data_IF_616368355296
#
_entry.id   IF_616368355296
#
_cell.length_a   1.000
_cell.length_b   1.000
_cell.length_c   1.000
_cell.angle_alpha   90.00
_cell.angle_beta   90.00
_cell.angle_gamma   90.00
#
_symmetry.space_group_name_H-M   'P 1'
#
loop_
_entity.id
_entity.type
_entity.pdbx_description
1 polymer ?
#
# COMPACT_ATOMS: atom_id res chain seq x y z
N UNK A 1 -14.88 -7.18 10.35
CA UNK A 1 -16.23 -8.19 9.07
C UNK A 1 -16.89 -6.82 8.64
N UNK A 2 -17.65 -6.21 9.24
CA UNK A 2 -18.64 -5.45 9.20
C UNK A 2 -17.96 -3.76 8.25
N UNK A 3 -16.81 -3.83 8.68
CA UNK A 3 -16.11 -2.51 7.93
C UNK A 3 -15.66 -2.75 6.59
N UNK A 4 -14.97 -4.05 6.44
CA UNK A 4 -14.37 -4.38 5.23
C UNK A 4 -15.76 -4.42 4.04
N UNK A 5 -16.59 -5.22 5.17
CA UNK A 5 -17.87 -5.06 4.04
C UNK A 5 -18.66 -4.14 3.51
N UNK A 6 -18.69 -3.29 4.47
CA UNK A 6 -19.16 -1.82 4.30
C UNK A 6 -18.01 -1.16 2.81
N UNK A 7 -16.75 -1.09 3.33
CA UNK A 7 -15.69 -0.51 2.30
C UNK A 7 -16.25 -1.25 0.77
N UNK A 8 -16.14 -2.30 1.00
CA UNK A 8 -16.71 -3.29 -0.68
C UNK A 8 -18.05 -2.90 -0.90
N UNK A 9 -18.85 -2.52 -0.26
CA UNK A 9 -20.40 -2.13 -0.62
C UNK A 9 -20.40 -0.11 -1.39
N UNK A 10 -19.49 -0.08 -0.72
CA UNK A 10 -19.14 1.70 -1.10
C UNK A 10 -18.33 1.64 -2.87
N UNK A 11 -17.04 0.97 -2.56
CA UNK A 11 -16.82 0.51 -4.15
C UNK A 11 -17.60 0.15 -5.30
N UNK A 12 -18.60 -1.30 -5.16
CA UNK A 12 -19.78 -1.72 -5.64
C UNK A 12 -20.40 -0.46 -6.04
N UNK A 13 -20.72 0.11 -4.83
CA UNK A 13 -22.08 1.57 -5.38
C UNK A 13 -21.23 2.78 -5.72
N UNK A 14 -19.85 2.72 -6.20
CA UNK A 14 -19.57 4.17 -6.58
C UNK A 14 -19.48 3.07 -8.18
N UNK A 15 -19.17 2.32 -8.47
CA UNK A 15 -19.36 1.55 -10.02
C UNK A 15 -20.97 1.67 -10.36
N UNK A 16 -21.36 1.22 -9.96
CA UNK A 16 -22.83 1.30 -9.82
C UNK A 16 -23.18 2.86 -10.31
N UNK A 17 -22.94 3.63 -9.31
CA UNK A 17 -23.15 5.06 -9.80
C UNK A 17 -22.33 5.41 -11.13
N UNK A 18 -21.12 5.31 -11.28
CA UNK A 18 -20.60 5.34 -12.48
C UNK A 18 -21.54 4.70 -14.04
N UNK A 19 -21.80 3.56 -13.62
CA UNK A 19 -22.59 2.97 -14.57
C UNK A 19 -24.40 3.88 -14.82
N UNK A 20 -24.97 4.41 -14.00
CA UNK A 20 -25.85 5.39 -13.83
C UNK A 20 -25.55 6.70 -14.40
N UNK A 21 -24.55 7.51 -14.20
CA UNK A 21 -23.73 8.63 -14.56
C UNK A 21 -23.80 8.64 -16.34
N UNK A 22 -23.08 7.54 -17.18
CA UNK A 22 -23.12 7.34 -18.14
C UNK A 22 -24.20 7.01 -18.98
N UNK A 23 -25.41 6.24 -17.92
CA UNK A 23 -26.81 6.26 -18.78
C UNK A 23 -27.56 7.47 -18.88
N UNK A 24 -27.77 8.03 -17.76
CA UNK A 24 -28.66 9.35 -17.73
C UNK A 24 -27.78 10.54 -18.42
N UNK A 25 -26.92 10.48 -18.79
CA UNK A 25 -26.04 11.78 -19.63
C UNK A 25 -25.87 11.42 -20.88
N UNK A 26 -26.50 9.87 -21.64
CA UNK A 26 -26.46 9.72 -22.90
C UNK A 26 -25.09 9.15 -23.26
N UNK A 27 -24.10 8.86 -22.74
CA UNK A 27 -22.38 8.95 -23.25
C UNK A 27 -22.19 7.98 -23.95
N UNK A 28 -22.69 6.95 -23.88
CA UNK A 28 -23.12 5.77 -24.79
C UNK A 28 -24.00 5.81 -25.92
N UNK A 29 -24.61 6.39 -26.15
CA UNK A 29 -25.42 7.04 -27.00
C UNK A 29 -24.71 8.37 -27.89
N UNK A 30 -23.67 9.31 -27.43
CA UNK A 30 -23.25 10.15 -27.46
C UNK A 30 -21.65 9.36 -28.21
N UNK A 31 -21.12 8.29 -28.01
CA UNK A 31 -19.87 7.78 -28.22
C UNK A 31 -20.54 6.89 -29.28
N UNK A 32 -21.27 6.36 -29.27
CA UNK A 32 -22.13 5.90 -30.71
C UNK A 32 -21.82 6.60 -31.88
N UNK A 33 -22.42 7.60 -31.52
CA UNK A 33 -22.88 8.90 -32.58
C UNK A 33 -21.52 8.86 -33.68
N UNK A 34 -20.73 9.10 -32.67
CA UNK A 34 -18.94 8.97 -32.66
C UNK A 34 -18.84 7.73 -34.04
N UNK A 35 -19.52 6.52 -33.32
CA UNK A 35 -19.56 5.39 -34.20
C UNK A 35 -18.31 4.44 -33.37
N UNK A 36 -18.40 5.23 -31.91
CA UNK A 36 -17.46 4.30 -30.84
C UNK A 36 -18.34 3.20 -30.24
N UNK A 37 -18.70 1.82 -30.46
CA UNK A 37 -19.97 1.13 -30.04
C UNK A 37 -19.08 0.45 -29.41
N UNK A 38 -19.69 0.58 -28.05
CA UNK A 38 -18.94 0.01 -26.74
C UNK A 38 -19.95 -0.07 -25.97
N UNK A 39 -20.70 -1.12 -25.25
CA UNK A 39 -21.29 -1.43 -24.04
C UNK A 39 -20.52 -0.74 -22.64
N UNK A 40 -20.77 0.43 -22.38
CA UNK A 40 -19.63 0.34 -21.38
C UNK A 40 -19.84 0.34 -19.78
N UNK A 41 -21.35 -0.20 -19.95
CA UNK A 41 -21.66 -1.33 -18.51
C UNK A 41 -20.65 -2.38 -18.48
N UNK A 42 -20.59 -3.25 -19.56
CA UNK A 42 -19.97 -4.17 -19.91
C UNK A 42 -18.11 -4.12 -19.76
N UNK A 43 -18.12 -2.96 -20.32
CA UNK A 43 -16.80 -2.58 -20.12
C UNK A 43 -16.21 -2.08 -18.42
N UNK A 44 -17.14 -1.25 -18.37
CA UNK A 44 -16.72 -1.18 -16.85
C UNK A 44 -16.76 -2.20 -15.83
N UNK A 45 -17.41 -3.47 -16.02
CA UNK A 45 -17.43 -4.47 -15.61
C UNK A 45 -16.18 -5.16 -15.42
N UNK A 46 -15.37 -5.30 -17.29
CA UNK A 46 -14.72 -5.92 -17.41
C UNK A 46 -13.61 -5.25 -16.22
N UNK A 47 -13.25 -3.83 -16.78
CA UNK A 47 -11.95 -3.22 -15.88
C UNK A 47 -12.43 -3.50 -14.43
N UNK A 48 -13.47 -3.35 -14.00
CA UNK A 48 -13.97 -3.65 -12.50
C UNK A 48 -13.37 -5.13 -11.96
N UNK A 49 -13.42 -6.37 -12.70
CA UNK A 49 -13.05 -7.06 -12.51
C UNK A 49 -11.34 -7.25 -12.65
N UNK A 50 -10.66 -6.97 -14.06
CA UNK A 50 -9.20 -7.08 -13.85
C UNK A 50 -8.35 -6.23 -13.00
N UNK A 51 -9.43 -5.16 -12.43
CA UNK A 51 -8.51 -4.20 -11.51
C UNK A 51 -8.45 -4.40 -9.72
N UNK A 52 -9.35 -5.48 -9.87
CA UNK A 52 -9.88 -5.87 -8.44
C UNK A 52 -8.99 -7.08 -8.28
N UNK A 53 -9.47 -7.96 -9.40
CA UNK A 53 -8.51 -9.36 -9.38
C UNK A 53 -7.31 -9.13 -9.15
N UNK A 54 -6.20 -8.36 -9.65
CA UNK A 54 -4.76 -8.21 -9.51
C UNK A 54 -4.13 -7.81 -8.22
N UNK A 55 -5.70 -6.54 -7.73
CA UNK A 55 -4.87 -6.28 -6.22
C UNK A 55 -5.35 -7.22 -5.22
N UNK A 56 -6.31 -8.13 -5.42
CA UNK A 56 -6.79 -9.35 -4.82
C UNK A 56 -5.45 -10.10 -4.52
N UNK A 57 -5.33 -10.51 -5.57
CA UNK A 57 -3.90 -11.74 -6.02
C UNK A 57 -2.66 -11.02 -5.26
N UNK A 58 -2.47 -10.20 -5.58
CA UNK A 58 -1.14 -9.32 -4.87
C UNK A 58 -1.44 -9.49 -3.15
N UNK A 59 -2.66 -9.14 -2.77
CA UNK A 59 -2.52 -9.07 -1.43
C UNK A 59 -2.54 -10.63 -0.77
N UNK A 60 -2.79 -11.49 -1.69
CA UNK A 60 -2.87 -13.18 -0.97
C UNK A 60 -1.62 -13.31 -1.01
N UNK A 61 -1.18 -13.28 -1.94
CA UNK A 61 0.66 -13.81 -2.04
C UNK A 61 1.93 -13.13 -1.34
N UNK A 62 1.05 -11.40 -1.15
CA UNK A 62 1.87 -10.27 -0.40
C UNK A 62 2.65 -11.11 0.77
N UNK A 63 2.00 -11.52 1.60
CA UNK A 63 2.98 -12.28 2.69
C UNK A 63 3.96 -13.45 2.12
N UNK A 64 3.81 -14.03 1.33
CA UNK A 64 4.32 -15.31 0.81
C UNK A 64 5.52 -14.56 0.50
N UNK A 65 5.36 -13.49 -0.92
CA UNK A 65 6.32 -12.75 -1.46
C UNK A 65 7.17 -11.78 -0.34
N UNK A 66 6.73 -11.38 0.35
CA UNK A 66 7.75 -10.73 1.66
C UNK A 66 8.30 -11.45 2.46
N UNK A 67 7.95 -12.61 2.95
CA UNK A 67 8.87 -14.01 3.14
C UNK A 67 9.98 -14.24 2.70
N UNK A 68 10.15 -14.49 1.04
CA UNK A 68 10.41 -14.87 -0.13
C UNK A 68 11.91 -13.58 -0.04
N UNK A 69 10.83 -12.48 -0.63
CA UNK A 69 11.96 -11.89 -0.77
C UNK A 69 12.82 -11.02 0.31
N UNK A 70 12.57 -11.13 1.31
CA UNK A 70 13.65 -11.09 2.74
C UNK A 70 14.43 -11.58 3.09
N UNK A 71 13.83 -13.11 2.35
CA UNK A 71 14.35 -14.21 3.34
C UNK A 71 14.41 -14.53 4.72
N UNK A 72 13.22 -13.65 5.00
CA UNK A 72 12.29 -13.79 6.30
C UNK A 72 12.73 -15.28 7.27
N UNK A 73 12.90 -15.51 8.41
CA UNK A 73 13.01 -16.60 9.26
C UNK A 73 12.09 -16.41 10.30
N UNK A 74 11.43 -17.47 10.40
CA UNK A 74 9.78 -17.25 10.95
C UNK A 74 10.56 -17.87 12.42
N UNK A 75 10.04 -17.02 13.54
CA UNK A 75 10.11 -17.50 15.33
C UNK A 75 9.12 -18.61 15.34
N UNK A 76 9.36 -19.87 15.30
CA UNK A 76 8.52 -21.03 15.74
C UNK A 76 8.81 -21.77 17.50
N UNK A 77 9.70 -21.26 17.83
CA UNK A 77 10.22 -21.53 19.34
C UNK A 77 11.41 -20.40 19.26
N UNK A 78 11.10 -19.52 20.02
CA UNK A 78 12.08 -18.70 20.56
C UNK A 78 13.44 -19.23 21.11
N UNK A 79 14.97 -19.27 20.34
CA UNK A 79 16.19 -19.75 20.56
C UNK A 79 17.29 -19.04 21.64
N UNK A 80 16.71 -17.58 21.96
CA UNK A 80 17.56 -16.69 22.59
C UNK A 80 16.90 -15.79 23.18
N UNK A 81 17.38 -14.79 24.02
CA UNK A 81 16.24 -13.68 24.71
C UNK A 81 15.99 -12.94 23.71
N UNK A 82 16.44 -12.64 22.97
CA UNK A 82 16.49 -11.29 21.86
C UNK A 82 15.17 -12.00 21.34
N UNK A 83 14.97 -12.75 20.50
CA UNK A 83 14.11 -13.76 19.99
C UNK A 83 12.64 -13.94 21.04
N UNK A 84 13.32 -13.87 22.10
CA UNK A 84 11.93 -14.33 23.33
C UNK A 84 11.05 -12.91 23.27
N UNK A 85 12.08 -11.69 23.60
CA UNK A 85 11.72 -10.54 23.93
C UNK A 85 10.85 -10.33 22.58
N UNK A 86 11.17 -10.39 21.65
CA UNK A 86 10.79 -9.85 19.94
C UNK A 86 9.30 -10.59 19.71
N UNK A 87 8.88 -11.97 20.30
CA UNK A 87 7.78 -12.62 20.22
C UNK A 87 6.73 -12.26 21.58
N UNK A 88 6.99 -12.19 22.47
CA UNK A 88 6.47 -11.50 23.63
C UNK A 88 6.27 -10.07 23.54
N UNK A 89 6.74 -9.13 23.22
CA UNK A 89 6.55 -8.08 22.98
C UNK A 89 5.57 -7.88 21.57
N UNK A 90 5.38 -8.81 20.43
CA UNK A 90 4.40 -8.54 19.25
C UNK A 90 2.96 -9.43 20.44
N UNK A 91 3.42 -10.20 20.98
CA UNK A 91 1.95 -11.00 21.40
C UNK A 91 1.38 -9.56 22.50
N UNK A 92 1.84 -8.98 23.57
CA UNK A 92 1.31 -7.84 23.83
C UNK A 92 0.82 -6.80 23.40
N UNK A 93 1.69 -6.40 22.07
CA UNK A 93 1.38 -4.97 21.48
C UNK A 93 -0.26 -5.96 20.81
N UNK A 94 -0.18 -7.02 20.02
CA UNK A 94 -1.40 -7.33 19.33
C UNK A 94 -2.54 -7.43 20.56
N UNK A 95 -2.14 -7.79 21.50
CA UNK A 95 -3.45 -8.20 22.60
C UNK A 95 -3.82 -6.41 22.56
N UNK A 96 -3.30 -5.43 22.99
CA UNK A 96 -3.93 -4.21 23.05
C UNK A 96 -4.10 -3.93 22.19
N UNK A 97 -4.32 -3.92 20.81
CA UNK A 97 -4.69 -3.51 19.69
C UNK A 97 -5.84 -4.76 18.80
N UNK A 98 -5.84 -5.41 19.87
CA UNK A 98 -7.48 -6.45 19.46
C UNK A 98 -7.04 -6.91 17.92
N UNK A 99 -5.78 -8.05 17.73
CA UNK A 99 -5.74 -8.28 16.76
C UNK A 99 -5.30 -9.92 17.37
N UNK A 100 -6.03 -11.08 16.21
CA UNK A 100 -5.07 -11.72 16.39
C UNK A 100 -2.89 -11.75 16.45
N UNK A 101 -2.37 -13.04 17.01
CA UNK A 101 -1.25 -13.18 16.91
C UNK A 101 -0.33 -13.53 15.74
N UNK A 102 0.35 -12.27 15.71
CA UNK A 102 0.74 -12.51 13.75
C UNK A 102 1.65 -13.28 14.04
N UNK A 103 2.24 -13.98 12.57
CA UNK A 103 3.81 -14.55 12.60
C UNK A 103 4.73 -13.51 12.84
N UNK A 104 5.79 -13.95 14.00
CA UNK A 104 7.25 -13.04 14.00
C UNK A 104 8.43 -13.81 12.81
N UNK A 105 9.43 -12.58 12.09
CA UNK A 105 10.03 -13.11 11.87
C UNK A 105 11.22 -12.18 12.10
N UNK A 106 12.47 -12.36 11.39
CA UNK A 106 13.57 -11.73 11.43
C UNK A 106 14.47 -12.30 10.02
N UNK A 107 14.35 -10.93 9.61
CA UNK A 107 15.46 -10.65 8.04
C UNK A 107 16.41 -10.51 7.91
N UNK A 108 18.01 -11.31 7.43
CA UNK A 108 19.02 -10.81 7.13
C UNK A 108 19.48 -9.80 6.82
N UNK A 109 18.94 -8.12 7.07
CA UNK A 109 18.96 -7.07 6.53
C UNK A 109 20.24 -6.20 7.63
N UNK A 110 21.27 -5.93 7.28
CA UNK A 110 22.00 -4.81 8.29
C UNK A 110 21.30 -3.45 8.21
N UNK A 111 20.28 -3.16 7.27
CA UNK A 111 19.56 -1.77 7.44
C UNK A 111 18.67 -2.20 8.72
N UNK A 112 18.12 -1.14 8.96
CA UNK A 112 17.14 -1.02 10.09
C UNK A 112 15.98 -0.79 9.14
N UNK A 113 15.05 -1.75 9.66
CA UNK A 113 13.62 -2.19 8.67
C UNK A 113 12.84 -3.14 9.38
N UNK A 114 11.64 -2.80 9.55
CA UNK A 114 10.48 -3.50 10.15
C UNK A 114 9.20 -3.25 9.26
N UNK A 115 8.33 -3.98 8.87
CA UNK A 115 7.05 -4.70 7.98
C UNK A 115 6.17 -5.66 8.60
N UNK A 116 5.02 -5.14 8.42
CA UNK A 116 3.96 -6.16 8.45
C UNK A 116 3.30 -6.37 7.29
N UNK A 117 2.66 -7.56 7.14
CA UNK A 117 1.81 -7.26 5.81
C UNK A 117 0.73 -9.06 6.36
N UNK A 118 -0.35 -8.77 4.96
CA UNK A 118 -1.77 -10.17 5.52
C UNK A 118 -2.61 -9.33 5.08
N UNK A 119 -3.55 -10.34 4.15
CA UNK A 119 -5.06 -10.27 4.51
C UNK A 119 -6.40 -10.22 5.42
N UNK A 120 -5.45 -11.07 6.48
CA UNK A 120 -6.29 -10.98 8.02
C UNK A 120 -5.61 -10.54 8.99
N UNK A 121 -6.14 -9.71 9.94
CA UNK A 121 -5.53 -8.73 10.76
C UNK A 121 -5.28 -10.15 11.83
N UNK A 122 -5.82 -11.17 11.94
CA UNK A 122 -5.59 -12.33 12.74
C UNK A 122 -4.57 -13.30 12.20
N UNK A 123 -3.90 -13.01 11.14
CA UNK A 123 -3.04 -14.15 10.97
C UNK A 123 -1.92 -13.28 9.94
N UNK A 124 -1.90 -11.99 10.25
CA UNK A 124 -0.97 -11.12 9.89
C UNK A 124 1.03 -11.59 10.47
N UNK A 125 1.47 -11.27 9.42
CA UNK A 125 3.09 -11.36 9.70
C UNK A 125 3.73 -9.74 9.94
N UNK A 126 4.69 -9.97 11.10
CA UNK A 126 5.33 -8.93 11.82
C UNK A 126 6.66 -9.36 11.50
N UNK A 127 7.82 -8.71 10.40
CA UNK A 127 9.19 -9.11 10.58
C UNK A 127 10.10 -7.61 11.05
N UNK A 128 11.08 -8.35 11.40
CA UNK A 128 11.79 -7.44 11.82
C UNK A 128 13.34 -7.18 11.17
N UNK A 129 14.09 -6.24 10.53
CA UNK A 129 15.71 -6.29 10.40
C UNK A 129 16.40 -6.87 11.49
N UNK A 130 17.73 -7.80 11.33
CA UNK A 130 18.79 -7.74 12.02
C UNK A 130 19.43 -6.17 12.50
N UNK A 131 19.64 -5.46 11.44
CA UNK A 131 20.03 -3.85 12.30
C UNK A 131 18.91 -3.53 12.80
N UNK A 132 17.81 -3.48 12.70
CA UNK A 132 17.00 -2.80 13.96
C UNK A 132 17.51 -3.65 14.85
N UNK A 133 17.10 -4.82 15.62
CA UNK A 133 17.38 -5.26 16.80
C UNK A 133 18.38 -5.02 17.05
N UNK A 134 19.81 -4.48 16.34
CA UNK A 134 20.96 -4.69 16.75
C UNK A 134 21.45 -2.69 17.19
N UNK A 135 20.64 -2.20 16.73
CA UNK A 135 21.08 -0.81 16.63
C UNK A 135 19.87 0.08 17.90
N UNK A 136 18.54 -0.15 17.69
CA UNK A 136 17.84 0.26 18.15
C UNK A 136 17.50 -0.12 19.79
N UNK A 137 17.14 0.86 20.92
CA UNK A 137 16.93 0.24 22.35
C UNK A 137 16.03 -0.33 22.39
N UNK A 138 15.60 -1.56 23.07
CA UNK A 138 14.14 -2.12 23.31
C UNK A 138 12.85 -1.40 23.47
N UNK A 139 12.85 -0.13 24.06
CA UNK A 139 11.78 0.81 23.66
C UNK A 139 11.64 1.64 22.00
N UNK A 140 12.54 1.73 21.43
CA UNK A 140 12.69 2.40 19.90
C UNK A 140 12.28 1.41 19.76
N UNK A 141 12.72 0.28 19.85
CA UNK A 141 12.08 -1.23 18.63
C UNK A 141 10.80 -1.88 19.08
N UNK A 142 10.50 -1.77 20.05
CA UNK A 142 8.80 -1.82 20.87
C UNK A 142 7.86 -0.80 20.03
N UNK A 143 8.12 0.57 20.21
CA UNK A 143 7.72 1.75 19.39
C UNK A 143 7.50 1.30 18.07
N UNK A 144 8.68 0.99 17.17
CA UNK A 144 8.50 0.33 15.79
C UNK A 144 7.59 -0.64 15.58
N UNK A 145 7.75 -1.48 16.26
CA UNK A 145 6.92 -3.02 16.30
C UNK A 145 5.41 -2.34 16.88
N UNK A 146 4.88 -1.50 17.68
CA UNK A 146 3.94 -1.00 17.63
C UNK A 146 3.07 -0.18 16.56
N UNK A 147 4.18 0.26 15.80
CA UNK A 147 3.65 1.26 14.56
C UNK A 147 3.18 0.06 13.53
N UNK A 148 3.85 -1.16 13.41
CA UNK A 148 3.69 -2.13 12.35
C UNK A 148 2.17 -2.63 13.18
N UNK A 149 2.46 -2.88 14.18
CA UNK A 149 0.94 -3.50 14.62
C UNK A 149 -0.33 -2.52 14.31
N UNK A 150 -0.13 -1.59 14.35
CA UNK A 150 -1.01 0.38 13.92
C UNK A 150 -1.97 -0.52 12.40
N UNK A 151 -0.54 -0.65 11.79
CA UNK A 151 -1.18 -1.35 10.26
C UNK A 151 -2.22 -1.97 10.31
N UNK A 152 -1.81 -3.21 10.65
CA UNK A 152 -2.49 -4.25 11.04
C UNK A 152 -3.93 -4.17 11.68
N UNK A 153 -3.96 -3.65 12.24
CA UNK A 153 -4.83 -3.83 12.94
C UNK A 153 -5.83 -2.20 12.20
N UNK A 154 -5.26 -1.63 11.60
CA UNK A 154 -6.28 -0.47 11.15
C UNK A 154 -6.56 -1.14 9.37
N UNK A 155 -6.16 -2.80 9.19
CA UNK A 155 -6.69 -2.98 7.89
C UNK A 155 -5.81 -2.47 6.65
N UNK A 156 -4.84 -1.81 7.21
CA UNK A 156 -4.22 -1.28 6.46
C UNK A 156 -3.86 -1.62 4.33
N UNK A 157 -3.43 -3.19 4.70
CA UNK A 157 -3.19 -3.84 3.30
C UNK A 157 -4.14 -4.22 3.15
N UNK A 158 -5.35 -4.26 3.40
CA UNK A 158 -6.73 -4.75 2.33
C UNK A 158 -7.31 -3.03 1.94
N UNK A 159 -7.22 -2.39 2.93
CA UNK A 159 -7.84 -0.87 2.41
C UNK A 159 -7.01 -0.81 1.29
N UNK A 160 -5.88 -0.66 1.34
CA UNK A 160 -4.89 -0.03 -0.05
C UNK A 160 -5.15 -1.07 -1.34
N UNK A 161 -5.31 -2.58 -0.78
CA UNK A 161 -5.65 -3.42 -2.01
C UNK A 161 -7.15 -2.88 -2.74
N UNK A 162 -8.05 -2.38 -1.82
CA UNK A 162 -9.76 -2.02 -2.04
C UNK A 162 -9.39 -0.56 -3.08
N UNK A 163 -8.56 0.13 -2.69
CA UNK A 163 -8.48 1.53 -3.45
C UNK A 163 -7.84 1.29 -4.76
N UNK A 164 -6.43 0.59 -4.29
CA UNK A 164 -5.84 0.11 -5.88
C UNK A 164 -6.69 -0.82 -6.88
N UNK A 165 -7.77 -0.84 -6.60
CA UNK A 165 -8.61 -1.50 -6.82
C UNK A 165 -9.43 -0.66 -7.40
N UNK A 166 -10.32 0.47 -7.04
CA UNK A 166 -10.91 1.36 -7.38
C UNK A 166 -10.08 1.79 -8.94
N UNK A 167 -8.71 2.41 -8.34
CA UNK A 167 -8.04 2.93 -9.06
C UNK A 167 -7.57 2.41 -10.85
N UNK A 168 -7.21 1.17 -10.30
CA UNK A 168 -6.87 0.34 -11.54
C UNK A 168 -7.81 0.73 -12.52
N UNK A 169 -9.55 -0.05 -12.11
CA UNK A 169 -10.48 -0.03 -12.79
C UNK A 169 -10.70 0.81 -13.72
N UNK A 170 -11.02 2.56 -13.29
CA UNK A 170 -10.70 3.39 -13.83
C UNK A 170 -9.68 4.07 -14.79
N UNK A 171 -8.53 3.73 -14.04
CA UNK A 171 -7.39 4.12 -15.51
C UNK A 171 -7.30 3.28 -16.55
N UNK A 172 -8.00 1.55 -16.53
CA UNK A 172 -8.13 0.68 -17.33
C UNK A 172 -9.28 1.45 -17.92
N UNK A 173 -10.42 2.17 -17.53
CA UNK A 173 -11.84 2.10 -18.32
C UNK A 173 -11.50 3.29 -19.20
N UNK A 174 -10.99 4.47 -18.55
CA UNK A 174 -10.57 5.56 -19.27
C UNK A 174 -9.82 5.61 -20.30
N UNK A 175 -8.44 4.78 -19.81
CA UNK A 175 -7.54 4.72 -20.99
C UNK A 175 -8.18 3.97 -22.51
N UNK A 176 -9.12 2.97 -22.35
CA UNK A 176 -9.64 2.53 -23.41
C UNK A 176 -10.88 3.59 -23.96
N UNK A 177 -11.52 4.04 -23.29
CA UNK A 177 -12.28 4.99 -24.07
C UNK A 177 -11.69 6.13 -24.31
N UNK A 178 -10.95 7.19 -23.89
CA UNK A 178 -10.05 7.99 -24.30
C UNK A 178 -9.01 7.62 -25.64
N UNK A 179 -8.49 6.00 -25.30
CA UNK A 179 -7.48 5.68 -26.85
C UNK A 179 -8.33 5.24 -27.78
N UNK A 180 -9.80 4.92 -27.97
CA UNK A 180 -11.02 4.67 -28.52
C UNK A 180 -11.31 5.94 -29.99
N UNK A 181 -11.53 7.12 -28.80
CA UNK A 181 -11.75 8.37 -29.47
C UNK A 181 -10.44 9.09 -30.32
N UNK A 182 -9.17 8.88 -29.58
CA UNK A 182 -7.90 9.35 -30.31
C UNK A 182 -7.90 8.17 -31.66
N UNK A 183 -8.26 6.83 -31.77
CA UNK A 183 -7.78 6.11 -32.33
C UNK A 183 -8.66 6.58 -33.72
N UNK A 184 -9.92 6.74 -33.38
CA UNK A 184 -10.77 7.10 -34.39
C UNK A 184 -10.78 8.43 -35.05
N UNK A 185 -10.07 9.39 -33.85
CA UNK A 185 -10.05 10.53 -34.48
C UNK A 185 -8.73 11.01 -35.25
N UNK A 186 -7.74 10.50 -34.96
CA UNK A 186 -6.51 10.28 -35.56
C UNK A 186 -6.23 9.26 -36.91
N UNK A 187 -6.79 7.98 -36.85
CA UNK A 187 -6.09 7.02 -37.54
C UNK A 187 -7.62 6.36 -38.22
N UNK A 188 -8.49 6.75 -38.30
CA UNK A 188 -10.01 6.54 -38.80
C UNK A 188 -10.33 5.19 -38.90
N UNK A 189 -10.07 4.70 -38.01
CA UNK A 189 -9.80 3.03 -38.07
C UNK A 189 -11.27 2.86 -37.61
N UNK A 190 -11.82 1.99 -38.38
CA UNK A 190 -13.36 1.13 -37.73
C UNK A 190 -12.97 0.01 -36.80
N UNK A 191 -12.06 -0.38 -36.69
CA UNK A 191 -11.56 -1.57 -35.72
C UNK A 191 -10.61 -1.24 -34.79
N UNK A 192 -10.40 -1.89 -34.24
CA UNK A 192 -9.08 -1.52 -32.52
C UNK A 192 -7.68 -2.12 -33.28
N UNK A 193 -7.18 -1.24 -33.68
CA UNK A 193 -5.73 -1.87 -34.78
C UNK A 193 -4.73 -1.87 -33.51
N UNK A 194 -3.16 -2.12 -33.94
CA UNK A 194 -2.42 -2.16 -33.20
C UNK A 194 -1.72 -0.53 -32.63
N UNK A 195 -2.51 0.63 -33.43
CA UNK A 195 -2.51 1.64 -33.04
C UNK A 195 -3.08 1.78 -31.88
N UNK A 196 -4.32 1.43 -31.68
CA UNK A 196 -5.32 1.34 -30.06
C UNK A 196 -4.87 1.29 -29.46
N UNK A 197 -4.45 -0.65 -29.35
CA UNK A 197 -3.28 -1.03 -28.12
C UNK A 197 -2.62 -0.23 -27.84
N UNK A 198 -1.46 0.39 -28.87
CA UNK A 198 -0.14 1.09 -27.90
C UNK A 198 -0.75 2.69 -27.46
N UNK A 199 -1.92 3.52 -27.97
CA UNK A 199 -2.17 4.10 -27.53
C UNK A 199 -2.46 3.89 -26.50
N UNK A 200 -3.39 2.86 -25.66
CA UNK A 200 -3.75 2.12 -24.49
C UNK A 200 -3.13 2.23 -23.27
N UNK A 201 -2.30 1.59 -23.98
CA UNK A 201 -0.77 1.43 -23.31
C UNK A 201 -0.42 2.53 -22.25
N UNK A 202 -0.10 3.60 -23.68
CA UNK A 202 0.35 5.01 -22.91
C UNK A 202 -0.38 5.51 -22.32
N UNK A 203 -1.33 5.39 -22.03
CA UNK A 203 -2.19 6.19 -21.75
C UNK A 203 -2.50 5.43 -20.19
N UNK A 204 -2.32 4.10 -20.38
CA UNK A 204 -2.42 3.40 -19.16
C UNK A 204 -1.38 4.07 -18.10
N UNK A 205 -0.08 4.46 -18.34
CA UNK A 205 1.14 4.45 -17.80
C UNK A 205 0.28 5.87 -17.69
N UNK A 206 -0.03 6.84 -17.85
CA UNK A 206 -0.18 8.48 -17.66
C UNK A 206 -1.31 8.40 -16.59
N UNK A 207 -2.21 7.90 -17.17
CA UNK A 207 -3.34 7.70 -15.88
C UNK A 207 -2.49 7.51 -15.22
N UNK A 208 -2.60 6.13 -15.15
CA UNK A 208 -1.68 5.06 -13.74
C UNK A 208 -0.78 5.69 -12.93
N UNK A 209 0.27 6.85 -13.38
CA UNK A 209 1.36 7.77 -12.64
C UNK A 209 0.10 9.19 -12.38
N UNK A 210 -0.65 9.64 -12.86
CA UNK A 210 -1.50 10.73 -12.13
C UNK A 210 -2.44 9.56 -10.94
N UNK A 211 -3.05 8.80 -11.13
CA UNK A 211 -4.11 8.08 -10.18
C UNK A 211 -2.80 7.63 -9.23
N UNK A 212 -1.81 7.15 -8.79
CA UNK A 212 -1.04 6.81 -7.90
C UNK A 212 -0.55 8.39 -7.13
N UNK A 213 -1.11 9.26 -7.79
CA UNK A 213 -0.61 10.25 -6.39
C UNK A 213 -2.16 10.13 -5.21
N UNK A 214 -3.19 10.00 -5.58
CA UNK A 214 -4.54 9.05 -4.44
C UNK A 214 -4.16 8.24 -3.55
N UNK A 215 -3.71 7.09 -4.30
CA UNK A 215 -2.81 6.03 -3.46
C UNK A 215 -1.64 6.55 -2.56
N UNK A 216 -0.97 7.64 -2.94
CA UNK A 216 0.29 7.76 -2.53
C UNK A 216 -0.28 9.05 -1.44
N UNK A 217 -1.24 9.58 -1.68
CA UNK A 217 -1.97 10.64 -0.19
C UNK A 217 -2.58 9.30 0.57
N UNK A 218 -3.31 8.44 0.37
CA UNK A 218 -3.77 7.94 1.07
C UNK A 218 -2.35 6.57 2.35
N UNK A 219 -1.43 6.19 1.45
CA UNK A 219 -0.33 5.95 2.40
C UNK A 219 0.25 6.78 3.09
N UNK A 220 0.56 8.01 2.93
CA UNK A 220 1.04 9.05 3.86
C UNK A 220 -0.18 9.44 4.77
N UNK A 221 -1.21 9.35 4.96
CA UNK A 221 -2.18 9.90 5.89
C UNK A 221 -2.44 8.11 6.61
N UNK A 222 -2.04 7.49 6.10
CA UNK A 222 -1.94 5.85 7.15
C UNK A 222 -0.41 6.24 7.81
N UNK A 223 0.68 6.32 7.12
CA UNK A 223 1.86 6.62 8.33
C UNK A 223 1.75 7.06 9.44
N UNK A 224 0.60 8.67 9.40
CA UNK A 224 0.81 9.22 10.69
C UNK A 224 -0.05 8.58 11.65
N UNK A 225 -0.95 7.54 11.25
CA UNK A 225 -2.31 6.71 11.92
C UNK A 225 -1.21 5.70 12.87
N UNK A 226 -0.36 5.29 11.75
CA UNK A 226 0.72 4.38 12.54
C UNK A 226 1.71 4.80 13.38
N UNK A 227 2.20 5.73 13.27
CA UNK A 227 2.92 6.93 14.69
C UNK A 227 2.49 6.75 15.69
N UNK A 228 0.77 7.11 15.79
CA UNK A 228 -0.03 7.42 16.69
C UNK A 228 -0.20 6.12 17.41
N UNK A 229 -0.04 4.94 16.65
CA UNK A 229 -0.17 3.52 17.27
C UNK A 229 1.49 3.21 17.82
N UNK A 230 1.91 3.34 17.73
CA UNK A 230 3.66 3.73 17.75
C UNK A 230 3.83 4.18 19.38
N UNK A 231 2.78 5.53 19.36
CA UNK A 231 3.13 6.28 20.46
C UNK A 231 2.54 5.90 21.80
N UNK A 232 0.88 5.73 21.24
CA UNK A 232 -0.38 5.29 22.14
C UNK A 232 -0.16 3.74 22.51
N UNK A 233 0.62 2.68 21.67
CA UNK A 233 0.72 1.25 22.11
C UNK A 233 1.83 0.85 23.09
N UNK A 234 2.86 1.41 22.61
CA UNK A 234 4.39 1.76 23.34
C UNK A 234 4.38 3.22 23.92
N UNK A 235 5.54 4.13 23.51
CA UNK A 235 5.52 5.15 23.92
C UNK A 235 6.14 6.25 23.55
N UNK A 236 5.69 7.68 23.19
CA UNK A 236 5.77 8.18 22.28
C UNK A 236 6.95 9.02 22.19
N UNK A 237 7.38 9.08 23.06
CA UNK A 237 9.39 9.32 23.77
C UNK A 237 9.97 8.53 22.13
N UNK A 238 9.91 7.19 22.64
CA UNK A 238 10.61 5.76 22.27
C UNK A 238 10.39 6.04 20.72
N UNK A 239 8.85 5.96 19.98
CA UNK A 239 8.61 6.15 19.05
C UNK A 239 9.38 7.57 18.42
N UNK A 240 9.45 8.89 19.08
CA UNK A 240 10.63 9.74 18.42
C UNK A 240 11.88 9.34 18.10
N UNK A 241 12.34 8.92 19.20
CA UNK A 241 13.82 8.39 18.95
C UNK A 241 14.21 7.41 17.87
N UNK A 242 13.18 6.75 17.39
CA UNK A 242 13.44 5.61 16.90
C UNK A 242 13.21 6.05 15.24
N UNK A 243 11.99 7.12 15.13
CA UNK A 243 12.22 8.07 14.16
C UNK A 243 13.28 8.91 14.02
N UNK A 244 14.03 9.23 14.85
CA UNK A 244 15.67 9.64 14.45
C UNK A 244 17.12 9.29 14.32
N UNK A 245 16.67 7.90 14.80
CA UNK A 245 17.50 6.96 14.42
C UNK A 245 17.30 6.37 12.88
N UNK A 246 16.01 6.34 11.96
CA UNK A 246 16.20 5.76 10.75
C UNK A 246 16.37 7.31 10.16
N UNK A 247 16.31 8.46 10.40
CA UNK A 247 16.87 9.33 10.32
C UNK A 247 18.50 9.88 9.70
N UNK A 248 19.20 9.55 10.98
CA UNK A 248 20.40 9.42 11.15
C UNK A 248 21.22 8.18 9.92
N UNK A 249 20.61 6.95 9.96
CA UNK A 249 20.89 6.21 9.20
C UNK A 249 20.70 6.21 7.94
N UNK A 250 19.44 7.21 7.54
CA UNK A 250 19.40 7.71 5.97
C UNK A 250 20.25 8.35 6.00
N UNK A 251 20.43 9.71 5.98
CA UNK A 251 21.43 10.59 6.26
C UNK A 251 22.53 9.76 6.48
N UNK A 252 22.97 8.97 6.95
CA UNK A 252 24.25 8.36 6.73
C UNK A 252 24.75 7.21 5.13
N UNK A 253 23.24 7.37 4.38
CA UNK A 253 23.56 6.70 3.23
C UNK A 253 23.53 5.09 3.18
N UNK A 254 23.28 4.31 4.65
CA UNK A 254 23.34 3.09 4.74
C UNK A 254 22.42 2.23 3.72
N UNK A 255 23.00 1.51 2.84
CA UNK A 255 22.73 0.63 1.34
C UNK A 255 20.94 -0.13 1.96
N UNK A 256 20.24 0.23 1.10
CA UNK A 256 18.92 -0.35 1.47
C UNK A 256 19.02 -1.68 0.64
N UNK A 257 19.01 -2.80 1.61
CA UNK A 257 19.62 -4.16 1.60
C UNK A 257 17.76 -5.08 1.39
N UNK A 258 16.58 -4.07 1.37
CA UNK A 258 15.29 -4.52 0.54
C UNK A 258 15.30 -4.77 -0.90
N UNK A 259 14.15 -5.51 -1.31
CA UNK A 259 14.10 -5.69 -2.85
C UNK A 259 13.64 -4.47 -3.19
N UNK A 260 13.38 -3.68 -4.27
CA UNK A 260 12.47 -2.14 -4.18
C UNK A 260 11.09 -2.26 -4.96
N UNK A 261 10.59 -3.92 -4.90
CA UNK A 261 9.09 -4.36 -4.93
C UNK A 261 8.56 -4.38 -3.26
N UNK A 262 9.96 -4.25 -2.33
CA UNK A 262 9.26 -4.60 -0.77
C UNK A 262 9.90 -3.11 -0.53
N UNK A 263 9.98 -2.20 -1.03
CA UNK A 263 10.25 -1.15 -0.24
C UNK A 263 9.44 0.01 0.50
N UNK A 264 8.06 -0.71 -0.20
CA UNK A 264 6.96 0.18 0.21
C UNK A 264 5.83 -0.40 1.07
N UNK A 265 6.92 -1.40 1.68
CA UNK A 265 6.09 -2.20 2.66
C UNK A 265 7.39 -2.08 4.08
N UNK A 266 8.17 -1.52 4.07
CA UNK A 266 9.21 -1.33 5.20
C UNK A 266 9.12 0.31 6.04
N UNK A 267 9.40 0.25 7.09
CA UNK A 267 9.36 1.57 7.62
C UNK A 267 10.83 2.38 6.91
N UNK A 268 11.40 2.19 6.52
CA UNK A 268 12.48 2.98 5.70
C UNK A 268 12.39 3.03 4.29
N UNK A 269 12.31 4.09 3.75
CA UNK A 269 11.87 3.95 2.41
C UNK A 269 13.03 4.47 2.10
N UNK A 270 14.09 3.72 0.88
CA UNK A 270 15.14 3.96 0.37
C UNK A 270 15.66 5.19 -0.07
N UNK A 271 16.15 6.01 -0.23
CA UNK A 271 16.67 7.18 -0.04
C UNK A 271 16.81 7.58 -1.77
N UNK A 272 15.48 8.43 -1.86
CA UNK A 272 15.10 9.31 -3.06
C UNK A 272 15.43 10.67 -2.82
N UNK A 273 16.05 11.15 -2.96
CA UNK A 273 16.54 12.65 -3.17
C UNK A 273 16.00 13.59 -3.46
N UNK A 274 15.25 13.34 -4.65
CA UNK A 274 14.39 13.95 -5.61
C UNK A 274 12.99 13.74 -6.04
N UNK A 275 12.34 12.82 -5.57
CA UNK A 275 11.00 12.17 -5.58
C UNK A 275 10.15 13.69 -5.09
N UNK A 276 8.87 13.87 -6.06
CA UNK A 276 8.47 15.64 -5.09
C UNK A 276 7.47 15.09 -4.44
N UNK A 277 7.79 15.97 -3.14
CA UNK A 277 6.11 15.41 -2.03
C UNK A 277 5.18 14.83 -2.78
N UNK A 278 4.88 15.00 -3.58
CA UNK A 278 3.52 13.89 -4.33
C UNK A 278 3.73 13.04 -4.64
N UNK A 279 5.10 12.45 -5.06
CA UNK A 279 5.47 10.99 -5.20
C UNK A 279 6.10 10.12 -4.30
N UNK A 280 6.21 10.59 -2.77
CA UNK A 280 6.40 9.79 -1.69
C UNK A 280 5.12 8.66 -0.97
N UNK A 281 5.97 7.81 -0.79
CA UNK A 281 4.84 6.85 -0.36
C UNK A 281 4.66 7.04 1.09
N UNK A 282 6.04 7.46 2.10
CA UNK A 282 5.79 7.97 3.26
C UNK A 282 5.99 9.68 3.33
N UNK A 283 5.49 10.13 4.59
CA UNK A 283 5.85 11.30 5.02
C UNK A 283 7.20 11.56 5.11
N UNK A 284 7.65 13.00 4.69
CA UNK A 284 9.23 13.11 5.43
C UNK A 284 9.76 12.58 6.93
N UNK A 285 10.63 12.35 7.33
CA UNK A 285 10.66 11.98 9.24
C UNK A 285 10.47 12.75 10.16
N UNK A 286 10.97 14.10 9.77
CA UNK A 286 10.95 15.65 10.12
C UNK A 286 9.49 16.04 10.50
N UNK A 287 8.49 15.78 9.07
CA UNK A 287 7.26 15.68 9.49
C UNK A 287 6.14 14.44 10.45
N UNK A 288 6.78 13.47 10.74
CA UNK A 288 6.82 12.35 11.30
C UNK A 288 6.96 12.91 12.66
N UNK A 289 8.19 13.13 13.05
CA UNK A 289 8.60 13.92 14.27
C UNK A 289 7.56 15.02 14.52
N UNK A 290 7.54 15.79 14.08
CA UNK A 290 7.21 17.11 14.06
C UNK A 290 5.77 16.83 14.72
N UNK A 291 5.00 16.25 14.17
CA UNK A 291 3.37 15.45 14.32
C UNK A 291 3.74 14.77 16.10
N UNK A 292 4.19 14.03 15.56
CA UNK A 292 4.45 13.48 17.60
C UNK A 292 4.70 14.37 18.36
N UNK A 293 5.57 15.34 18.39
CA UNK A 293 5.96 15.92 18.95
C UNK A 293 4.59 17.19 19.11
N UNK A 294 3.87 17.30 18.71
CA UNK A 294 2.75 18.44 18.33
C UNK A 294 1.56 17.47 19.35
N UNK A 295 1.64 15.94 19.40
CA UNK A 295 0.94 15.49 20.01
C UNK A 295 -0.19 14.55 18.90
N UNK A 296 0.22 14.66 18.01
CA UNK A 296 -0.08 13.60 16.68
C UNK A 296 0.89 14.21 14.94
#
# INVERSE_FOLDING_TARGET
MLRIGLFLATNIAILVLFTLIFQVFGLEDFLATQGIHSNMTSLLIMCGFFGFAGSFISLLLSKKMAKMGTRTQIIDEPANAQQRWLVDTVKELARKADIGMPEVGIFPAQQSNAFATGWNKNKALVAVSAGLLDRFSPDEARAVLAHEIGHVANGDMVTLTLIQGVVNTFVMFFARIIGSIIDKAVFKNDRPGIGYFGIVLVLQVVLGILASTIVMAFSRWREYRADVAGATLANRSAMIGALRRLQAESEAHVPNELPDTLTALGISSGWKKHASKLWMSHPPLEQRIAALQRGV
#
